data_IF_911862141750
#
_entry.id   IF_911862141750
#
_cell.length_a   1.000
_cell.length_b   1.000
_cell.length_c   1.000
_cell.angle_alpha   90.00
_cell.angle_beta   90.00
_cell.angle_gamma   90.00
#
_symmetry.space_group_name_H-M   'P 1'
#
loop_
_entity.id
_entity.type
_entity.pdbx_description
1 polymer ?
#
# COMPACT_ATOMS: atom_id res chain seq x y z
N UNK A 1 14.22 15.57 -24.31
CA UNK A 1 12.78 15.44 -24.59
C UNK A 1 12.51 14.15 -24.42
N UNK A 2 12.36 13.62 -25.61
CA UNK A 2 12.05 11.69 -25.61
C UNK A 2 13.04 11.25 -24.00
N UNK A 3 14.09 11.21 -23.99
CA UNK A 3 14.80 10.36 -22.75
C UNK A 3 14.19 10.95 -21.57
N UNK A 4 13.72 12.01 -21.30
CA UNK A 4 13.01 12.76 -19.92
C UNK A 4 11.84 11.94 -19.59
N UNK A 5 10.74 11.90 -21.08
CA UNK A 5 9.29 11.35 -21.09
C UNK A 5 9.76 10.14 -20.83
N UNK A 6 10.59 9.21 -21.04
CA UNK A 6 10.80 7.70 -20.49
C UNK A 6 11.44 7.54 -19.35
N UNK A 7 12.09 8.47 -18.95
CA UNK A 7 12.79 8.48 -16.97
C UNK A 7 11.23 8.52 -16.38
N UNK A 8 10.51 9.44 -16.58
CA UNK A 8 9.28 9.61 -15.81
C UNK A 8 8.54 8.64 -15.80
N UNK A 9 8.19 8.01 -17.08
CA UNK A 9 7.33 6.71 -17.65
C UNK A 9 7.84 5.80 -16.23
N UNK A 10 9.28 5.62 -16.96
CA UNK A 10 9.47 4.50 -15.97
C UNK A 10 9.98 4.65 -14.35
N UNK A 11 10.13 5.86 -14.21
CA UNK A 11 10.28 6.12 -12.22
C UNK A 11 9.08 6.65 -11.74
N UNK A 12 8.14 6.65 -12.89
CA UNK A 12 6.81 7.35 -11.77
C UNK A 12 5.39 5.71 -12.25
N UNK A 13 5.20 5.55 -13.53
CA UNK A 13 3.82 5.27 -13.90
C UNK A 13 4.43 3.67 -13.68
N UNK A 14 5.83 3.25 -14.06
CA UNK A 14 5.75 1.90 -13.77
C UNK A 14 6.32 1.30 -12.38
N UNK A 15 6.67 2.33 -11.87
CA UNK A 15 6.65 2.16 -10.14
C UNK A 15 5.16 1.29 -9.47
N UNK A 16 4.23 2.07 -9.86
CA UNK A 16 2.72 1.46 -9.73
C UNK A 16 2.81 0.25 -9.78
N UNK A 17 3.07 -0.04 -11.78
CA UNK A 17 2.98 -1.06 -11.81
C UNK A 17 3.79 -2.01 -11.22
N UNK A 18 5.10 -2.15 -10.77
CA UNK A 18 5.76 -2.69 -10.36
C UNK A 18 5.32 -3.23 -8.71
N UNK A 19 4.85 -2.24 -7.97
CA UNK A 19 3.95 -2.31 -6.81
C UNK A 19 3.11 -3.64 -6.86
N UNK A 20 2.38 -2.91 -7.82
CA UNK A 20 1.05 -4.14 -8.08
C UNK A 20 1.67 -5.61 -7.96
N UNK A 21 2.52 -5.56 -9.48
CA UNK A 21 2.65 -6.93 -9.58
C UNK A 21 3.53 -7.74 -8.44
N UNK A 22 4.33 -6.91 -7.67
CA UNK A 22 4.81 -7.82 -6.06
C UNK A 22 3.56 -8.24 -5.68
N UNK A 23 2.40 -7.16 -5.34
CA UNK A 23 1.43 -7.50 -4.60
C UNK A 23 0.55 -8.63 -4.71
N UNK A 24 0.32 -9.09 -6.41
CA UNK A 24 -0.27 -9.64 -6.97
C UNK A 24 -0.17 -11.37 -6.57
N UNK A 25 1.14 -11.93 -6.37
CA UNK A 25 1.81 -12.75 -5.78
C UNK A 25 1.67 -13.07 -4.72
N UNK A 26 1.39 -12.08 -3.83
CA UNK A 26 1.45 -12.77 -2.27
C UNK A 26 -0.03 -12.31 -1.82
N UNK A 27 -0.96 -12.01 -2.73
CA UNK A 27 -2.28 -12.32 -2.90
C UNK A 27 -2.53 -13.78 -3.02
N UNK A 28 -2.37 -14.07 -4.09
CA UNK A 28 -2.38 -15.29 -4.79
C UNK A 28 -1.55 -16.44 -3.70
N UNK A 29 -0.52 -16.36 -3.31
CA UNK A 29 -0.34 -17.19 -1.98
C UNK A 29 -1.10 -17.48 -0.75
N UNK A 30 -2.29 -16.99 -0.65
CA UNK A 30 -3.26 -17.35 0.16
C UNK A 30 -4.20 -18.73 -0.06
N UNK A 31 -4.25 -18.95 -1.56
CA UNK A 31 -5.17 -20.11 -1.62
C UNK A 31 -4.01 -21.49 -1.66
N UNK A 32 -2.76 -21.35 -1.95
CA UNK A 32 -2.13 -22.76 -1.22
C UNK A 32 -1.65 -22.90 0.00
N UNK A 33 -1.81 -21.69 0.49
CA UNK A 33 -1.52 -22.08 1.85
C UNK A 33 -2.95 -22.57 2.79
N UNK A 34 -4.33 -22.34 2.57
CA UNK A 34 -5.60 -22.89 2.75
C UNK A 34 -5.00 -24.28 2.32
N UNK A 35 -4.86 -24.76 1.66
CA UNK A 35 -4.50 -25.92 1.54
C UNK A 35 -3.55 -27.14 2.18
N UNK A 36 -2.58 -26.15 2.86
CA UNK A 36 -1.18 -26.65 3.51
C UNK A 36 -1.90 -26.24 5.05
N UNK A 37 -3.02 -25.77 4.85
CA UNK A 37 -3.58 -25.18 6.53
C UNK A 37 -2.46 -24.47 7.07
N UNK A 38 -3.35 -24.54 8.81
CA UNK A 38 -2.59 -23.05 9.73
C UNK A 38 -1.08 -23.68 9.46
N UNK A 39 0.17 -24.56 9.86
CA UNK A 39 1.33 -24.82 9.79
C UNK A 39 1.78 -23.93 8.56
N UNK A 40 1.29 -24.05 7.32
CA UNK A 40 1.99 -23.20 6.21
C UNK A 40 1.76 -21.61 6.55
N UNK A 41 0.45 -20.98 7.24
CA UNK A 41 0.24 -19.84 7.47
C UNK A 41 1.52 -19.32 8.70
N UNK A 42 1.46 -20.31 9.23
CA UNK A 42 3.01 -19.66 10.44
C UNK A 42 3.89 -19.48 9.85
N UNK A 43 4.24 -20.70 8.94
CA UNK A 43 5.44 -21.04 8.28
C UNK A 43 5.59 -19.21 7.60
N UNK A 44 4.62 -18.78 7.10
CA UNK A 44 4.71 -17.53 5.66
C UNK A 44 4.76 -16.64 6.74
N UNK A 45 4.03 -16.07 7.93
CA UNK A 45 4.22 -15.48 8.72
C UNK A 45 5.34 -15.12 9.17
N UNK A 46 6.41 -16.40 9.63
CA UNK A 46 7.62 -15.80 10.14
C UNK A 46 8.31 -15.40 9.01
N UNK A 47 7.90 -16.14 7.80
CA UNK A 47 9.50 -16.02 6.55
C UNK A 47 8.76 -14.10 6.07
N UNK A 48 7.88 -13.72 6.46
CA UNK A 48 7.09 -12.11 5.08
C UNK A 48 7.36 -11.28 6.97
N UNK A 49 7.61 -11.66 7.99
CA UNK A 49 8.30 -11.04 9.33
C UNK A 49 9.59 -10.63 9.14
N UNK A 50 10.02 -11.61 8.80
CA UNK A 50 11.76 -12.01 8.68
C UNK A 50 11.65 -11.13 7.61
N UNK A 51 10.70 -10.94 6.22
CA UNK A 51 11.73 -10.39 5.14
C UNK A 51 11.52 -8.69 5.71
N UNK A 52 9.68 -8.67 5.93
CA UNK A 52 10.09 -6.84 6.24
C UNK A 52 10.92 -6.61 7.50
N UNK A 53 10.97 -7.28 8.56
CA UNK A 53 12.04 -6.58 9.00
C UNK A 53 13.61 -6.20 8.68
N UNK A 54 14.05 -7.21 8.19
CA UNK A 54 15.12 -7.16 7.26
C UNK A 54 15.02 -5.53 6.35
N UNK A 55 14.51 -6.04 5.15
CA UNK A 55 13.64 -4.65 4.83
C UNK A 55 13.84 -3.20 5.11
N UNK A 56 13.03 -3.17 6.62
CA UNK A 56 12.42 -1.72 7.37
C UNK A 56 14.56 -1.74 7.75
N UNK A 57 15.26 -2.70 7.98
CA UNK A 57 16.19 -2.38 8.30
C UNK A 57 17.27 -1.62 7.04
N UNK A 58 17.12 -2.20 6.21
CA UNK A 58 17.93 -1.92 5.04
C UNK A 58 17.20 0.06 4.80
N UNK A 59 15.95 -0.53 4.41
CA UNK A 59 15.51 1.51 4.21
C UNK A 59 16.06 2.23 5.02
N UNK A 60 16.71 2.05 6.54
CA UNK A 60 17.04 2.90 7.01
C UNK A 60 18.56 3.21 7.04
N UNK A 61 19.35 2.34 6.64
CA UNK A 61 20.85 2.31 6.52
C UNK A 61 21.15 3.80 5.17
N UNK A 62 21.82 4.29 5.61
CA UNK A 62 22.26 5.39 4.66
C UNK A 62 23.57 5.28 4.16
N UNK A 63 23.90 3.87 3.74
CA UNK A 63 24.91 4.25 2.67
C UNK A 63 23.88 3.23 1.08
N UNK A 64 22.79 3.44 1.56
CA UNK A 64 21.65 2.78 0.63
C UNK A 64 21.47 4.11 -0.34
N UNK A 65 21.21 4.65 -1.88
CA UNK A 65 20.45 5.69 -2.14
C UNK A 65 19.39 5.72 -1.60
N UNK A 66 18.42 6.91 -1.52
CA UNK A 66 17.46 7.07 -1.46
C UNK A 66 16.30 6.22 -1.92
N UNK A 67 16.56 6.12 -3.42
CA UNK A 67 15.63 5.48 -4.48
C UNK A 67 15.76 3.75 -3.54
N UNK A 68 16.63 3.93 -3.65
CA UNK A 68 16.87 2.26 -2.97
C UNK A 68 16.21 1.66 -1.58
N UNK A 69 16.34 2.56 -0.82
CA UNK A 69 15.75 3.00 0.89
C UNK A 69 14.23 2.85 0.84
N UNK A 70 13.64 3.52 -0.28
CA UNK A 70 12.24 3.73 -0.78
C UNK A 70 12.05 2.56 -0.95
N UNK A 71 12.39 1.70 -2.28
CA UNK A 71 12.13 0.48 -2.41
C UNK A 71 11.83 -0.61 -1.39
N UNK A 72 12.98 -0.84 -0.44
CA UNK A 72 13.44 -1.26 0.47
C UNK A 72 11.92 -1.10 1.50
N UNK A 73 11.67 -0.18 2.22
CA UNK A 73 10.36 0.33 2.42
C UNK A 73 9.36 0.04 1.97
N UNK A 74 8.96 0.30 0.66
CA UNK A 74 7.93 -0.25 -0.22
C UNK A 74 7.05 -1.47 0.22
N UNK A 75 8.67 -2.66 -0.28
CA UNK A 75 8.60 -4.11 -0.33
C UNK A 75 8.38 -4.62 1.35
N UNK A 76 9.26 -3.88 2.18
CA UNK A 76 9.03 -4.23 3.53
C UNK A 76 7.88 -3.89 4.25
N UNK A 77 6.97 -2.90 4.01
CA UNK A 77 5.57 -2.50 4.11
C UNK A 77 4.22 -3.46 3.57
N UNK A 78 4.64 -3.92 2.52
CA UNK A 78 4.11 -5.26 1.58
C UNK A 78 3.82 -6.14 2.50
N UNK A 79 5.27 -7.25 2.83
CA UNK A 79 5.56 -7.94 4.14
C UNK A 79 5.34 -7.34 4.74
N UNK A 80 4.84 -6.51 5.54
CA UNK A 80 4.25 -6.34 6.95
C UNK A 80 3.04 -6.71 7.20
N UNK A 81 2.31 -5.56 5.77
CA UNK A 81 0.67 -5.95 5.18
C UNK A 81 0.30 -7.54 5.58
N UNK A 82 1.07 -8.16 4.72
CA UNK A 82 0.84 -9.63 4.24
C UNK A 82 0.55 -10.81 5.90
N UNK A 83 1.79 -10.26 6.68
CA UNK A 83 1.72 -10.58 7.92
C UNK A 83 0.59 -10.28 8.88
N UNK A 84 -0.19 -8.96 8.70
CA UNK A 84 -1.31 -8.92 9.15
C UNK A 84 -2.31 -9.62 8.85
N UNK A 85 -2.70 -9.69 7.23
CA UNK A 85 -3.57 -10.64 6.82
C UNK A 85 -3.06 -11.90 7.51
N UNK A 86 -2.46 -12.32 7.08
CA UNK A 86 -2.11 -14.11 7.27
C UNK A 86 -2.68 -14.38 9.20
N UNK A 87 -2.20 -13.15 10.12
CA UNK A 87 -2.71 -13.04 11.23
C UNK A 87 -4.15 -13.04 11.33
N UNK A 88 -4.79 -12.63 10.49
CA UNK A 88 -6.60 -12.62 10.32
C UNK A 88 -6.94 -13.77 9.51
N UNK A 89 -6.39 -14.31 8.73
CA UNK A 89 -7.02 -15.33 8.82
C UNK A 89 -6.60 -16.79 9.72
N UNK A 90 -5.62 -16.31 10.76
CA UNK A 90 -5.39 -17.34 11.65
C UNK A 90 -6.69 -16.96 12.57
N UNK A 91 -7.36 -16.02 12.59
CA UNK A 91 -8.28 -15.65 13.71
C UNK A 91 -7.71 -14.86 14.85
N UNK A 92 -6.41 -14.12 15.05
CA UNK A 92 -5.79 -13.76 16.09
C UNK A 92 -5.82 -12.40 15.79
N UNK A 93 -6.37 -11.78 15.48
CA UNK A 93 -6.93 -10.63 14.86
C UNK A 93 -7.94 -10.10 13.85
N UNK A 94 -9.28 -9.26 14.08
CA UNK A 94 -10.38 -8.99 13.27
C UNK A 94 -9.94 -7.81 12.62
N UNK A 95 -9.13 -7.45 11.43
CA UNK A 95 -9.09 -6.46 10.76
C UNK A 95 -11.05 -5.71 10.54
N UNK A 96 -11.75 -6.96 10.18
CA UNK A 96 -13.44 -6.33 9.94
C UNK A 96 -14.00 -5.69 11.18
N UNK A 97 -13.50 -6.22 12.30
CA UNK A 97 -13.91 -5.46 14.15
C UNK A 97 -13.12 -4.31 14.19
N UNK A 98 -11.99 -4.22 13.83
CA UNK A 98 -10.78 -3.15 14.26
C UNK A 98 -12.00 -1.95 14.07
N UNK A 99 -12.10 -0.92 15.52
CA UNK A 99 -12.28 -0.01 15.61
C UNK A 99 -11.60 1.07 14.44
N UNK A 100 -12.74 1.24 13.96
CA UNK A 100 -12.21 2.83 13.03
C UNK A 100 -11.69 3.93 12.91
N UNK A 101 -12.18 4.54 14.20
CA UNK A 101 -11.96 5.69 14.82
C UNK A 101 -10.49 5.72 15.19
N UNK A 102 -10.46 4.66 16.18
CA UNK A 102 -9.10 3.92 16.25
C UNK A 102 -7.94 3.72 15.31
N UNK A 103 -8.04 3.25 14.99
CA UNK A 103 -7.09 3.23 12.95
C UNK A 103 -6.65 4.04 12.54
N UNK A 104 -7.78 5.10 12.82
CA UNK A 104 -7.91 6.27 12.17
C UNK A 104 -6.88 7.71 12.44
N UNK A 105 -7.35 7.32 13.96
CA UNK A 105 -6.30 7.99 15.14
C UNK A 105 -4.75 7.51 14.90
N UNK A 106 -4.55 6.60 15.06
CA UNK A 106 -3.40 5.90 14.94
C UNK A 106 -2.74 6.35 14.22
N UNK A 107 -3.10 5.94 12.79
CA UNK A 107 -3.08 6.40 11.30
C UNK A 107 -2.51 7.33 11.33
N UNK A 108 -2.55 8.68 11.67
CA UNK A 108 -3.08 10.39 11.53
C UNK A 108 -1.73 10.44 12.51
N UNK A 109 -1.63 9.98 13.91
CA UNK A 109 -0.65 9.88 14.84
C UNK A 109 0.55 9.80 14.61
N UNK A 110 0.60 8.59 13.45
CA UNK A 110 2.13 7.88 13.41
C UNK A 110 2.43 9.06 12.28
N UNK A 111 1.64 9.04 11.01
CA UNK A 111 1.55 10.28 9.82
C UNK A 111 1.73 11.33 10.38
N UNK A 112 1.77 11.97 11.48
CA UNK A 112 2.00 13.41 12.13
C UNK A 112 3.42 13.36 12.52
N UNK A 113 4.08 12.24 13.00
CA UNK A 113 5.01 11.62 13.89
C UNK A 113 6.35 11.23 12.48
N UNK A 114 6.04 10.89 11.73
CA UNK A 114 6.89 10.40 11.29
C UNK A 114 8.00 11.02 10.15
N UNK A 115 7.29 12.37 9.71
CA UNK A 115 7.99 13.11 9.37
C UNK A 115 9.18 13.77 9.56
N UNK A 116 9.14 14.09 11.03
CA UNK A 116 10.31 14.58 12.05
C UNK A 116 11.11 13.31 12.67
N UNK A 117 11.28 12.35 12.98
CA UNK A 117 11.81 11.54 13.73
C UNK A 117 12.09 9.96 13.06
N UNK A 118 11.78 9.57 11.97
CA UNK A 118 11.88 8.49 11.42
C UNK A 118 12.48 8.61 9.96
N UNK A 119 13.60 7.79 9.24
CA UNK A 119 15.14 8.17 8.65
C UNK A 119 13.32 7.91 7.32
N UNK A 120 14.11 8.73 6.42
CA UNK A 120 13.33 8.32 5.00
C UNK A 120 12.94 7.06 3.89
N UNK A 121 13.67 6.06 4.21
CA UNK A 121 13.31 4.73 3.85
C UNK A 121 12.09 4.33 4.17
N UNK A 122 12.31 4.20 5.85
CA UNK A 122 11.09 3.91 7.00
C UNK A 122 9.24 4.69 6.29
N UNK A 123 9.75 6.26 5.90
CA UNK A 123 8.34 6.77 4.86
C UNK A 123 7.59 5.68 4.84
N UNK A 124 8.11 4.97 3.28
CA UNK A 124 7.55 4.39 2.84
C UNK A 124 6.86 2.97 3.35
N UNK A 125 7.48 2.59 4.01
CA UNK A 125 7.18 1.39 5.00
C UNK A 125 6.31 1.23 5.37
N UNK A 126 5.34 2.59 6.22
CA UNK A 126 4.87 3.28 7.18
C UNK A 126 3.44 3.77 6.30
N UNK A 127 3.96 4.25 5.24
CA UNK A 127 2.63 4.71 4.33
C UNK A 127 1.83 3.82 3.27
N UNK A 128 2.99 2.66 3.15
CA UNK A 128 2.44 1.30 2.66
C UNK A 128 1.42 0.54 3.54
N UNK A 129 2.47 0.18 4.72
CA UNK A 129 1.30 -0.47 5.82
C UNK A 129 0.08 0.18 6.05
N UNK A 130 0.17 1.63 6.60
CA UNK A 130 -0.82 2.39 6.62
C UNK A 130 -2.12 2.32 5.32
N UNK A 131 -1.92 2.68 4.40
CA UNK A 131 -1.97 2.56 3.47
C UNK A 131 -3.30 1.50 3.10
N UNK A 132 -2.84 0.18 3.74
CA UNK A 132 -3.40 -1.02 3.24
C UNK A 132 -4.59 -1.30 3.95
N UNK A 133 -3.96 -0.81 5.53
CA UNK A 133 -5.43 -0.50 6.91
C UNK A 133 -6.34 0.31 6.49
N UNK A 134 -6.07 1.61 5.65
CA UNK A 134 -6.92 2.86 5.29
C UNK A 134 -8.10 1.48 4.25
N UNK A 135 -7.58 0.64 3.05
CA UNK A 135 -7.97 0.23 2.47
C UNK A 135 -9.00 -0.43 2.95
N UNK A 136 -8.57 -1.50 3.96
CA UNK A 136 -9.91 -2.58 4.65
C UNK A 136 -10.43 -1.76 5.11
N UNK A 137 -10.34 -1.12 5.58
CA UNK A 137 -11.34 -0.11 6.55
C UNK A 137 -12.45 0.59 5.78
N UNK A 138 -11.41 1.22 4.82
CA UNK A 138 -12.49 1.87 3.51
C UNK A 138 -13.59 0.57 2.79
N UNK A 139 -13.45 -0.05 1.99
CA UNK A 139 -13.80 -1.17 1.83
C UNK A 139 -15.17 -1.73 2.55
N UNK A 140 -14.49 -1.94 4.20
CA UNK A 140 -16.06 -2.13 5.03
C UNK A 140 -16.78 -1.11 5.30
N UNK A 141 -16.11 -0.11 5.42
CA UNK A 141 -17.52 0.75 5.59
C UNK A 141 -18.07 0.79 4.12
N UNK A 142 -17.68 0.59 2.72
CA UNK A 142 -18.49 1.14 1.57
C UNK A 142 -19.51 -0.11 1.53
N UNK A 143 -18.94 -1.46 1.70
CA UNK A 143 -19.84 -2.49 2.44
C UNK A 143 -20.61 -2.53 3.36
N UNK A 144 -20.60 -2.23 4.53
CA UNK A 144 -21.59 -1.88 5.44
C UNK A 144 -23.08 -0.83 4.89
N UNK A 145 -22.55 0.26 3.77
CA UNK A 145 -23.35 0.80 3.71
C UNK A 145 -24.28 1.14 2.08
N UNK A 146 -23.53 -0.60 1.71
CA UNK A 146 -23.91 -0.56 0.10
C UNK A 146 -25.78 -0.86 -0.07
N UNK A 147 -26.04 -1.51 1.21
CA UNK A 147 -27.56 -1.65 1.06
C UNK A 147 -28.25 -0.56 0.99
N UNK A 148 -27.75 0.83 1.29
CA UNK A 148 -28.29 2.25 1.66
C UNK A 148 -28.41 2.56 -0.02
N UNK A 149 -29.71 3.87 0.15
CA UNK A 149 -30.06 4.14 -1.62
C UNK A 149 -28.96 5.13 -1.67
N UNK A 150 -28.23 5.69 -0.37
CA UNK A 150 -26.92 6.67 -0.53
C UNK A 150 -25.88 5.55 -1.17
N UNK A 151 -25.65 4.29 -1.39
CA UNK A 151 -24.35 3.40 -2.35
C UNK A 151 -24.27 3.95 -3.54
N UNK A 152 -25.19 3.97 -4.25
CA UNK A 152 -25.00 4.38 -5.81
C UNK A 152 -24.48 5.16 -6.12
N UNK A 153 -24.52 6.41 -5.17
CA UNK A 153 -24.02 8.01 -5.00
C UNK A 153 -22.45 8.00 -4.44
N UNK A 154 -22.63 6.93 -2.97
CA UNK A 154 -21.03 7.03 -2.57
C UNK A 154 -20.39 6.02 -3.35
N UNK A 155 -20.21 4.80 -3.60
CA UNK A 155 -19.61 4.43 -4.92
C UNK A 155 -19.25 5.33 -6.74
N UNK A 156 -20.18 6.13 -6.66
CA UNK A 156 -19.92 6.88 -7.85
C UNK A 156 -18.66 7.85 -7.49
N UNK A 157 -19.24 8.59 -6.70
CA UNK A 157 -18.25 9.43 -5.82
C UNK A 157 -17.26 9.61 -5.96
N UNK A 158 -16.87 8.15 -5.01
CA UNK A 158 -15.59 7.46 -4.57
C UNK A 158 -14.67 6.81 -5.88
N UNK A 159 -14.99 7.00 -6.45
CA UNK A 159 -14.87 6.15 -7.88
C UNK A 159 -14.32 6.98 -8.96
N UNK A 160 -15.07 7.93 -9.00
CA UNK A 160 -14.69 9.30 -9.57
C UNK A 160 -13.55 9.46 -8.97
N UNK A 161 -13.67 9.75 -7.90
CA UNK A 161 -12.39 10.58 -7.10
C UNK A 161 -11.04 9.60 -7.06
N UNK A 162 -11.34 8.51 -7.06
CA UNK A 162 -10.05 7.36 -7.37
C UNK A 162 -9.20 7.89 -8.59
N UNK A 163 -10.54 8.30 -9.94
CA UNK A 163 -9.96 8.04 -11.10
C UNK A 163 -9.54 10.05 -11.35
N UNK A 164 -10.11 10.91 -10.54
CA UNK A 164 -9.16 12.19 -10.76
C UNK A 164 -7.87 12.08 -10.04
N UNK A 165 -7.75 11.67 -8.77
CA UNK A 165 -6.70 11.47 -8.29
C UNK A 165 -5.57 10.38 -9.44
N UNK A 166 -5.93 9.63 -9.56
CA UNK A 166 -4.92 8.79 -10.56
C UNK A 166 -4.34 9.92 -11.93
N UNK A 167 -5.57 10.83 -12.35
CA UNK A 167 -5.34 11.40 -13.44
C UNK A 167 -4.00 12.99 -13.04
N UNK A 168 -4.51 12.82 -11.85
CA UNK A 168 -4.10 14.14 -11.04
C UNK A 168 -2.61 13.96 -11.07
N UNK A 169 -2.07 12.96 -10.71
CA UNK A 169 -0.97 12.33 -10.24
C UNK A 169 -0.12 11.88 -11.69
N UNK A 170 -0.72 11.25 -12.44
CA UNK A 170 0.05 10.90 -13.74
C UNK A 170 0.03 12.63 -14.54
N UNK A 171 -0.54 13.83 -14.15
CA UNK A 171 0.10 14.93 -15.23
C UNK A 171 0.97 15.26 -13.99
N UNK A 172 1.16 15.69 -12.65
CA UNK A 172 2.12 15.68 -11.84
C UNK A 172 3.01 15.39 -12.34
N UNK A 173 3.33 14.07 -12.49
CA UNK A 173 4.51 13.17 -12.70
C UNK A 173 5.27 13.66 -13.79
N UNK A 174 4.33 13.89 -14.99
CA UNK A 174 5.15 14.20 -16.56
C UNK A 174 4.90 16.25 -16.37
N UNK A 175 4.26 16.91 -15.34
CA UNK A 175 4.46 18.63 -15.87
C UNK A 175 4.95 18.94 -14.48
N UNK A 176 4.88 18.03 -13.62
CA UNK A 176 5.45 18.93 -12.26
C UNK A 176 6.57 18.08 -11.38
N UNK A 177 6.95 16.97 -12.16
CA UNK A 177 8.10 16.02 -11.33
C UNK A 177 9.48 16.39 -11.50
N UNK A 178 10.15 16.88 -10.48
CA UNK A 178 11.91 16.74 -10.57
C UNK A 178 12.98 15.66 -10.49
N UNK A 179 12.45 14.96 -9.21
CA UNK A 179 13.13 13.71 -8.67
C UNK A 179 12.55 12.61 -8.56
N UNK A 180 13.73 11.12 -9.14
CA UNK A 180 13.01 10.12 -8.91
C UNK A 180 12.03 9.50 -8.28
N UNK A 181 12.25 10.41 -7.24
CA UNK A 181 12.26 10.30 -5.54
C UNK A 181 10.40 10.63 -5.67
N UNK A 182 10.32 11.90 -5.99
CA UNK A 182 8.53 12.40 -6.33
C UNK A 182 8.03 11.34 -6.65
N UNK A 183 8.54 11.31 -7.98
CA UNK A 183 7.61 10.08 -9.10
C UNK A 183 7.11 8.81 -8.45
N UNK A 184 8.55 8.16 -7.32
CA UNK A 184 8.06 7.24 -6.69
C UNK A 184 7.10 6.93 -5.55
N UNK A 185 7.17 8.14 -4.82
CA UNK A 185 6.26 8.54 -4.41
C UNK A 185 4.16 9.15 -4.82
N UNK A 186 4.61 9.80 -5.61
CA UNK A 186 2.98 9.46 -6.83
C UNK A 186 2.83 7.93 -7.18
N UNK A 187 3.40 7.05 -7.51
CA UNK A 187 3.25 5.43 -8.09
C UNK A 187 2.94 4.97 -6.55
N UNK A 188 3.27 5.41 -5.66
CA UNK A 188 2.62 4.46 -4.58
C UNK A 188 0.95 4.75 -4.26
N UNK A 189 0.92 6.17 -4.53
CA UNK A 189 -0.79 6.62 -4.40
C UNK A 189 -1.71 6.16 -5.83
N UNK A 190 -0.64 6.04 -7.25
CA UNK A 190 -1.38 5.52 -8.17
C UNK A 190 -1.59 3.81 -7.77
N UNK A 191 -0.73 3.21 -7.14
CA UNK A 191 -0.89 1.66 -6.58
C UNK A 191 -1.84 1.59 -5.73
N UNK A 192 -2.20 2.42 -4.88
CA UNK A 192 -3.39 2.74 -4.47
C UNK A 192 -4.48 2.82 -4.87
N UNK A 193 -4.61 4.08 -5.25
CA UNK A 193 -6.03 3.96 -5.96
C UNK A 193 -6.00 3.00 -7.07
N UNK A 194 -5.51 2.65 -7.91
CA UNK A 194 -5.24 0.81 -8.86
C UNK A 194 -6.11 0.25 -8.20
N UNK A 195 -5.47 -0.44 -6.80
CA UNK A 195 -5.87 -1.23 -5.77
C UNK A 195 -7.67 -1.06 -4.78
N UNK A 196 -7.62 0.17 -4.86
CA UNK A 196 -9.30 0.37 -4.85
C UNK A 196 -10.34 0.61 -5.48
N UNK A 197 -9.32 0.86 -6.89
CA UNK A 197 -10.85 0.66 -7.72
C UNK A 197 -11.01 -0.43 -8.53
N UNK A 198 -9.95 -1.68 -8.36
CA UNK A 198 -10.29 -2.90 -8.45
C UNK A 198 -11.31 -3.81 -7.71
N UNK A 199 -10.82 -3.01 -6.04
CA UNK A 199 -12.11 -3.74 -5.07
C UNK A 199 -13.22 -2.76 -5.24
N UNK A 200 -13.77 -2.45 -5.66
CA UNK A 200 -14.68 -1.51 -5.88
C UNK A 200 -15.36 -1.80 -6.89
N UNK A 201 -14.59 -2.25 -7.65
CA UNK A 201 -15.47 -2.74 -9.81
C UNK A 201 -15.67 -4.31 -9.31
N UNK A 202 -15.31 -5.23 -8.27
CA UNK A 202 -15.18 -6.71 -8.17
C UNK A 202 -16.85 -6.69 -7.70
#
# INVERSE_FOLDING_TARGET
MKTELRSKFFDGALSALIIMFIMFPLIMLFKPLKVWGDPAYWAAALVFLALGSWCLFRATQEKLSEVGRAWYGIFGGLCAWTVTEISHELGLIDIERADIVLVLAVSLAVLAVMWKYFPFGAHFWIVIFLMNWVGHVFIHVVQAVFDSALASTIFTVTTAGYVLLMLGLLYWIFARSQTRLQRLWAGVWIWHALSMMYFLLR
#
